data_IF_720080518561
#
_entry.id   IF_720080518561
#
_cell.length_a   1.000
_cell.length_b   1.000
_cell.length_c   1.000
_cell.angle_alpha   90.00
_cell.angle_beta   90.00
_cell.angle_gamma   90.00
#
_symmetry.space_group_name_H-M   'P 1'
#
loop_
_entity.id
_entity.type
_entity.pdbx_description
1 polymer ?
#
# COMPACT_ATOMS: atom_id res chain seq x y z
N UNK A 1 22.40 35.25 23.57
CA UNK A 1 22.29 33.84 23.24
C UNK A 1 23.39 33.72 22.53
N UNK A 2 23.92 32.53 22.39
CA UNK A 2 24.90 31.83 21.72
C UNK A 2 24.14 30.90 20.83
N UNK A 3 24.82 30.81 19.40
CA UNK A 3 24.09 30.06 18.04
C UNK A 3 23.72 28.75 18.87
N UNK A 4 24.35 28.20 19.46
CA UNK A 4 23.81 26.83 20.13
C UNK A 4 22.41 26.78 20.41
N UNK A 5 22.10 28.02 21.05
CA UNK A 5 20.49 27.92 22.00
C UNK A 5 19.70 28.09 20.63
N UNK A 6 19.68 29.07 19.87
CA UNK A 6 19.12 29.01 18.86
C UNK A 6 18.90 27.81 18.12
N UNK A 7 20.43 27.13 17.78
CA UNK A 7 20.13 25.23 16.90
C UNK A 7 19.10 24.96 18.01
N UNK A 8 19.04 24.32 19.18
CA UNK A 8 18.23 23.46 20.49
C UNK A 8 17.08 24.03 19.94
N UNK A 9 16.70 25.36 19.95
CA UNK A 9 15.60 26.30 19.88
C UNK A 9 14.66 25.25 18.75
N UNK A 10 15.13 25.71 17.54
CA UNK A 10 15.53 25.04 15.87
C UNK A 10 14.95 23.51 15.89
N UNK A 11 16.00 22.81 16.94
CA UNK A 11 15.36 21.33 16.59
C UNK A 11 13.97 21.10 17.51
N UNK A 12 13.60 21.43 18.48
CA UNK A 12 12.53 21.67 19.26
C UNK A 12 11.50 21.96 19.03
N UNK A 13 12.01 23.39 18.05
CA UNK A 13 10.46 23.95 17.71
C UNK A 13 10.31 22.77 16.35
N UNK A 14 11.25 22.71 15.41
CA UNK A 14 10.73 21.73 14.20
C UNK A 14 10.12 20.36 14.96
N UNK A 15 10.45 19.57 15.69
CA UNK A 15 10.13 18.52 16.41
C UNK A 15 8.72 18.38 16.33
N UNK A 16 8.63 19.70 17.31
CA UNK A 16 7.05 19.77 17.24
C UNK A 16 6.13 20.29 16.14
N UNK A 17 6.49 20.70 15.40
CA UNK A 17 5.71 21.64 14.39
C UNK A 17 5.53 19.94 13.39
N UNK A 18 6.48 19.39 12.96
CA UNK A 18 6.45 17.84 12.18
C UNK A 18 5.42 16.99 13.08
N UNK A 19 5.51 16.95 14.38
CA UNK A 19 4.45 15.79 15.35
C UNK A 19 3.13 16.13 15.21
N UNK A 20 2.51 17.88 15.37
CA UNK A 20 1.48 18.05 15.65
C UNK A 20 0.57 18.80 14.13
N UNK A 21 1.93 19.85 13.67
CA UNK A 21 0.89 20.20 12.45
C UNK A 21 1.27 20.07 11.27
N UNK A 22 2.44 19.58 10.52
CA UNK A 22 2.23 19.25 9.39
C UNK A 22 3.80 18.62 9.18
N UNK A 23 3.90 17.85 8.27
CA UNK A 23 5.34 17.43 7.82
C UNK A 23 5.31 17.16 6.27
N UNK A 24 6.77 17.39 6.00
CA UNK A 24 7.02 17.16 4.31
C UNK A 24 7.70 15.81 3.85
N UNK A 25 7.38 15.49 2.80
CA UNK A 25 7.41 14.19 1.91
C UNK A 25 7.64 14.48 0.60
N UNK A 26 8.51 13.33 0.10
CA UNK A 26 8.57 13.19 -1.28
C UNK A 26 7.77 11.54 -2.07
N UNK A 27 7.47 12.16 -2.78
CA UNK A 27 6.72 10.74 -3.67
C UNK A 27 7.80 10.20 -4.83
N UNK A 28 8.05 8.99 -3.95
CA UNK A 28 8.99 8.08 -4.36
C UNK A 28 8.12 7.35 -5.70
N UNK A 29 7.54 7.07 -6.08
CA UNK A 29 6.70 6.12 -7.13
C UNK A 29 5.31 6.77 -7.84
N UNK A 30 4.55 6.34 -8.74
CA UNK A 30 4.06 6.89 -9.72
C UNK A 30 2.41 6.42 -9.18
N UNK A 31 2.02 5.67 -8.18
CA UNK A 31 0.90 5.20 -8.06
C UNK A 31 0.02 5.96 -8.10
N UNK A 32 0.12 7.59 -7.41
CA UNK A 32 -0.90 8.42 -7.90
C UNK A 32 -0.82 9.52 -8.82
N UNK A 33 0.03 8.93 -9.95
CA UNK A 33 0.18 9.67 -11.44
C UNK A 33 -0.86 10.04 -11.92
N UNK A 34 -0.74 11.29 -12.16
CA UNK A 34 -1.81 12.41 -12.93
C UNK A 34 -2.79 12.94 -11.43
N UNK A 35 -2.26 12.33 -10.23
CA UNK A 35 -2.68 13.66 -9.32
C UNK A 35 -1.50 13.78 -8.29
N UNK A 36 -0.41 13.37 -8.41
CA UNK A 36 0.77 13.41 -7.60
C UNK A 36 2.11 12.63 -8.21
N UNK A 37 2.53 13.85 -9.17
CA UNK A 37 4.30 13.24 -9.70
C UNK A 37 5.14 12.89 -8.88
N UNK A 38 5.67 11.88 -9.45
CA UNK A 38 7.00 11.39 -9.23
C UNK A 38 7.85 12.24 -8.64
N UNK A 39 8.57 12.64 -7.46
CA UNK A 39 9.76 13.75 -6.97
C UNK A 39 8.95 14.40 -6.52
N UNK A 40 7.23 14.69 -6.51
CA UNK A 40 6.68 16.27 -5.79
C UNK A 40 7.11 16.27 -4.62
N UNK A 41 7.12 17.41 -3.95
CA UNK A 41 7.80 17.55 -2.56
C UNK A 41 5.74 17.79 -1.93
N UNK A 42 5.39 16.87 -0.94
CA UNK A 42 4.36 17.01 -0.48
C UNK A 42 4.57 17.89 0.93
N UNK A 43 3.61 18.46 1.42
CA UNK A 43 3.19 19.24 2.34
C UNK A 43 2.27 18.38 3.34
N UNK A 44 2.17 17.67 3.98
CA UNK A 44 1.00 17.21 4.66
C UNK A 44 0.67 17.51 6.20
N UNK A 45 -0.75 17.89 6.07
CA UNK A 45 -1.01 18.27 7.31
C UNK A 45 -1.74 17.19 8.33
N UNK A 46 -1.34 17.61 9.71
CA UNK A 46 -1.31 16.83 10.27
C UNK A 46 -2.76 16.81 11.37
N UNK A 47 -3.04 17.94 11.04
CA UNK A 47 -4.17 18.82 11.73
C UNK A 47 -5.69 18.67 11.00
N UNK A 48 -5.53 18.41 9.83
CA UNK A 48 -6.64 18.12 9.38
C UNK A 48 -7.77 17.07 9.35
N UNK A 49 -7.04 15.52 9.73
CA UNK A 49 -7.75 14.41 10.65
C UNK A 49 -7.10 14.34 12.30
N UNK A 50 -5.89 15.65 12.91
CA UNK A 50 -5.86 15.35 14.13
C UNK A 50 -4.56 14.53 13.95
N UNK A 51 -3.28 14.88 15.19
CA UNK A 51 -2.07 14.52 15.26
C UNK A 51 -1.90 13.25 16.38
N UNK A 52 -1.34 12.51 15.49
CA UNK A 52 -1.05 10.94 16.53
C UNK A 52 0.05 11.66 17.49
N UNK A 53 -0.70 11.17 18.94
CA UNK A 53 0.37 10.88 19.73
C UNK A 53 1.68 9.93 19.49
N UNK A 54 2.54 9.90 19.54
CA UNK A 54 3.95 8.95 19.12
C UNK A 54 3.81 8.17 20.13
N UNK A 55 3.60 6.55 19.92
CA UNK A 55 3.74 5.39 20.59
C UNK A 55 5.26 5.92 21.10
N UNK A 56 6.65 6.57 20.49
CA UNK A 56 7.84 6.24 21.41
C UNK A 56 8.56 7.85 21.15
N UNK A 57 8.06 8.76 22.31
CA UNK A 57 8.35 10.28 21.90
C UNK A 57 9.02 10.49 22.34
N UNK A 58 10.48 10.03 22.48
CA UNK A 58 12.02 9.99 22.67
C UNK A 58 12.38 9.50 21.42
N UNK A 59 12.41 10.63 20.88
CA UNK A 59 12.96 10.33 19.20
C UNK A 59 14.21 11.54 19.21
N UNK A 60 14.97 11.40 18.31
CA UNK A 60 15.69 11.94 16.97
C UNK A 60 15.09 12.69 16.29
N UNK A 61 14.82 14.54 16.79
CA UNK A 61 14.05 15.23 15.36
C UNK A 61 14.76 14.95 14.19
N UNK A 62 13.46 15.06 13.28
CA UNK A 62 14.24 14.61 11.85
C UNK A 62 14.37 13.11 10.97
N UNK A 63 14.51 12.14 12.17
CA UNK A 63 14.38 10.55 11.57
C UNK A 63 13.14 9.94 11.81
N UNK A 64 12.84 9.13 11.04
CA UNK A 64 11.93 8.03 10.83
C UNK A 64 11.74 7.36 12.08
N UNK A 65 12.74 6.20 12.23
CA UNK A 65 13.31 5.05 12.40
C UNK A 65 14.65 5.12 12.54
N UNK A 66 15.73 5.02 11.87
CA UNK A 66 16.97 5.11 11.82
C UNK A 66 17.96 5.98 11.62
N UNK A 67 18.79 6.35 12.40
CA UNK A 67 20.15 7.70 12.25
C UNK A 67 20.61 7.86 10.48
N UNK A 68 20.56 8.48 9.32
CA UNK A 68 21.50 8.33 9.18
C UNK A 68 22.59 8.34 8.68
N UNK A 69 23.65 7.95 8.69
CA UNK A 69 25.01 7.42 8.32
C UNK A 69 25.52 6.06 9.56
N UNK A 70 25.15 5.84 10.65
CA UNK A 70 25.44 5.04 11.78
C UNK A 70 24.23 3.92 11.78
N UNK A 71 23.35 4.36 11.34
CA UNK A 71 22.70 3.01 10.79
C UNK A 71 21.88 2.38 12.24
N UNK A 72 21.88 3.34 13.41
CA UNK A 72 21.07 2.54 14.84
C UNK A 72 19.35 3.68 14.78
N UNK A 73 18.83 2.38 15.83
CA UNK A 73 17.69 3.46 15.72
C UNK A 73 17.83 4.95 16.29
N UNK A 74 16.63 5.67 15.94
CA UNK A 74 16.46 7.13 15.53
C UNK A 74 15.53 7.47 16.94
N UNK A 75 15.38 6.36 18.00
CA UNK A 75 14.44 6.56 18.88
C UNK A 75 14.42 5.51 19.75
N UNK A 76 14.13 6.03 21.30
CA UNK A 76 14.25 4.87 22.73
C UNK A 76 12.73 4.47 22.84
N UNK A 77 12.62 3.27 23.36
CA UNK A 77 11.68 2.51 23.41
C UNK A 77 10.85 2.47 24.34
N UNK A 78 10.95 3.27 25.53
CA UNK A 78 10.48 3.72 26.77
C UNK A 78 10.88 4.63 26.80
N UNK A 79 9.67 6.03 27.07
CA UNK A 79 8.34 4.76 27.55
C UNK A 79 7.62 4.80 26.05
N UNK A 80 6.97 3.67 25.85
CA UNK A 80 5.99 3.19 24.98
C UNK A 80 4.44 3.77 24.98
N UNK A 81 3.62 4.50 24.73
CA UNK A 81 2.53 5.11 24.96
C UNK A 81 1.33 4.15 23.88
N UNK A 82 0.35 3.95 24.02
CA UNK A 82 -0.91 3.35 23.48
C UNK A 82 -1.16 4.30 22.57
N UNK A 83 -1.59 3.89 21.36
CA UNK A 83 -2.28 4.57 20.20
C UNK A 83 -3.38 5.65 20.89
N UNK A 84 -2.73 6.70 20.31
CA UNK A 84 -3.68 7.85 20.68
C UNK A 84 -3.81 9.08 19.60
N UNK A 85 -5.38 9.26 18.92
CA UNK A 85 -4.98 10.64 18.40
C UNK A 85 -6.36 11.78 19.23
N UNK A 86 -5.41 13.27 18.33
CA UNK A 86 -5.96 13.89 18.94
C UNK A 86 -7.49 14.39 17.93
N UNK A 87 -8.43 14.72 18.54
CA UNK A 87 -9.54 15.33 17.55
C UNK A 87 -8.71 16.34 16.19
N UNK A 88 -8.93 16.19 15.30
CA UNK A 88 -9.00 16.69 14.17
C UNK A 88 -9.94 18.07 13.60
N UNK A 89 -9.51 18.69 12.26
CA UNK A 89 -10.87 19.40 12.21
C UNK A 89 -11.75 19.26 11.42
N UNK A 90 -11.62 18.05 10.88
CA UNK A 90 -12.57 17.00 9.84
C UNK A 90 -12.40 15.37 10.02
N UNK A 91 -12.97 14.99 8.98
CA UNK A 91 -13.00 13.66 8.96
C UNK A 91 -12.90 13.15 7.58
N UNK A 92 -11.65 11.74 6.89
CA UNK A 92 -11.29 11.52 5.71
C UNK A 92 -12.60 10.65 5.15
N UNK A 93 -12.74 11.72 3.74
CA UNK A 93 -13.64 11.44 2.96
C UNK A 93 -13.48 10.36 1.54
N UNK A 94 -14.15 10.28 1.00
CA UNK A 94 -14.25 9.41 -0.28
C UNK A 94 -13.13 10.01 -1.38
N UNK A 95 -12.08 9.63 -1.96
CA UNK A 95 -11.47 9.98 -2.62
C UNK A 95 -10.06 11.29 -2.18
N UNK A 96 -9.88 11.17 -0.81
CA UNK A 96 -9.75 12.34 -0.08
C UNK A 96 -7.66 11.47 -0.44
N UNK A 97 -6.73 12.27 -0.43
CA UNK A 97 -5.45 11.50 -0.47
C UNK A 97 -5.15 11.64 0.88
N UNK A 98 -4.59 10.73 1.28
CA UNK A 98 -3.96 10.30 2.96
C UNK A 98 -3.38 10.40 3.23
N UNK A 99 -2.07 10.52 4.35
CA UNK A 99 -0.66 9.50 4.15
C UNK A 99 -1.17 8.74 5.55
N UNK A 100 -0.66 7.91 5.74
CA UNK A 100 -0.63 6.88 6.32
C UNK A 100 0.18 5.74 7.05
N UNK A 101 0.83 5.15 7.82
CA UNK A 101 2.15 4.23 8.21
C UNK A 101 1.30 2.60 7.72
N UNK A 102 2.28 2.28 7.11
CA UNK A 102 1.53 1.15 5.92
C UNK A 102 1.06 -0.19 7.29
N UNK A 103 0.06 -0.91 6.84
CA UNK A 103 -0.53 -1.50 8.02
C UNK A 103 -0.44 -3.49 7.52
N UNK A 104 1.04 -3.13 7.98
CA UNK A 104 1.73 -4.54 7.78
C UNK A 104 2.03 -5.10 9.25
N UNK A 105 1.80 -4.18 10.16
CA UNK A 105 2.14 -4.26 11.50
C UNK A 105 3.59 -4.15 11.85
N UNK A 106 3.95 -4.69 13.25
CA UNK A 106 4.88 -4.23 13.87
C UNK A 106 6.83 -4.65 13.27
N UNK A 107 6.19 -6.22 12.96
CA UNK A 107 7.07 -6.60 12.71
C UNK A 107 8.43 -6.86 11.27
N UNK A 108 9.06 -6.83 11.03
CA UNK A 108 10.14 -6.81 9.72
C UNK A 108 11.43 -7.90 9.78
N UNK A 109 12.29 -7.89 8.51
CA UNK A 109 13.65 -8.20 8.23
C UNK A 109 14.33 -7.02 8.45
N UNK A 110 15.04 -7.37 9.20
CA UNK A 110 16.67 -5.85 9.51
C UNK A 110 16.97 -5.76 8.64
N UNK A 111 17.33 -6.17 7.30
CA UNK A 111 17.99 -6.26 6.27
C UNK A 111 17.75 -5.22 5.84
N UNK A 112 18.60 -4.14 5.21
CA UNK A 112 18.18 -2.80 4.71
C UNK A 112 17.16 -2.54 3.46
N UNK A 113 17.71 -3.55 2.68
CA UNK A 113 16.65 -4.02 1.48
C UNK A 113 15.30 -4.55 1.94
N UNK A 114 15.04 -4.95 2.79
CA UNK A 114 13.64 -5.65 3.48
C UNK A 114 12.86 -4.95 3.97
N UNK A 115 13.35 -3.76 5.11
CA UNK A 115 13.16 -3.41 6.25
C UNK A 115 11.64 -2.50 5.86
N UNK A 116 11.32 -2.39 4.25
CA UNK A 116 10.02 -1.24 4.02
C UNK A 116 9.11 -2.21 3.28
N UNK A 117 9.50 -3.54 3.09
CA UNK A 117 8.88 -4.59 3.10
C UNK A 117 7.59 -5.74 3.86
N UNK A 118 6.44 -5.63 3.43
CA UNK A 118 5.53 -6.70 4.06
C UNK A 118 5.88 -7.47 4.97
N UNK A 119 6.73 -7.98 5.97
CA UNK A 119 7.24 -9.24 6.56
C UNK A 119 6.01 -10.61 6.38
N UNK A 120 4.74 -10.14 6.63
CA UNK A 120 3.69 -11.44 6.21
C UNK A 120 3.61 -12.07 4.31
N UNK A 121 3.78 -10.76 3.86
CA UNK A 121 3.66 -11.29 2.34
C UNK A 121 4.77 -11.55 1.87
N UNK A 122 6.01 -11.00 2.14
CA UNK A 122 7.69 -12.23 2.46
C UNK A 122 7.46 -13.49 2.34
N UNK A 123 6.82 -13.90 3.94
CA UNK A 123 6.65 -15.20 4.32
C UNK A 123 5.84 -15.93 3.54
N UNK A 124 4.69 -15.42 2.97
CA UNK A 124 3.17 -15.99 2.17
C UNK A 124 4.39 -16.62 0.73
N UNK A 125 5.23 -15.45 0.00
CA UNK A 125 5.46 -15.56 -1.17
C UNK A 125 6.51 -16.91 -1.03
N UNK A 126 7.54 -16.50 0.03
CA UNK A 126 8.51 -17.64 -0.01
C UNK A 126 7.94 -18.90 0.42
N UNK A 127 7.08 -18.99 1.20
CA UNK A 127 6.60 -20.15 1.73
C UNK A 127 5.94 -20.88 0.41
N UNK A 128 5.53 -20.12 -0.48
CA UNK A 128 4.37 -21.00 -1.50
C UNK A 128 4.87 -21.09 -2.19
N UNK A 129 6.57 -20.63 -2.61
CA UNK A 129 7.61 -20.81 -3.62
C UNK A 129 8.16 -21.81 -3.32
N UNK A 130 8.48 -22.43 -2.59
CA UNK A 130 9.42 -23.53 -1.47
C UNK A 130 8.11 -24.68 -1.39
N UNK A 131 6.92 -24.36 -1.41
CA UNK A 131 5.51 -25.78 -1.34
C UNK A 131 5.82 -26.13 -2.57
N UNK A 132 5.63 -25.34 -3.48
CA UNK A 132 5.95 -25.63 -4.79
C UNK A 132 7.03 -26.40 -5.39
N UNK A 133 8.29 -25.83 -4.89
CA UNK A 133 9.35 -26.71 -5.90
C UNK A 133 9.38 -27.93 -5.28
N UNK A 134 9.04 -28.30 -3.84
CA UNK A 134 8.34 -29.45 -3.26
C UNK A 134 8.02 -30.39 -3.46
N UNK A 135 6.88 -30.07 -4.33
CA UNK A 135 5.77 -30.63 -4.64
C UNK A 135 4.74 -30.75 -3.91
N UNK A 136 4.67 -29.94 -2.87
CA UNK A 136 3.72 -30.07 -1.54
C UNK A 136 2.73 -28.94 -2.23
N UNK A 137 2.51 -28.55 -3.31
CA UNK A 137 1.44 -27.12 -3.43
C UNK A 137 0.36 -28.36 -3.92
N UNK A 138 -0.85 -27.74 -3.51
CA UNK A 138 -2.30 -28.29 -3.38
C UNK A 138 -3.34 -27.24 -3.91
N UNK A 139 -4.51 -28.20 -4.63
CA UNK A 139 -5.23 -27.32 -5.48
C UNK A 139 -6.16 -26.69 -4.14
N UNK A 140 -6.29 -25.68 -4.08
CA UNK A 140 -6.66 -25.03 -2.61
C UNK A 140 -8.49 -24.79 -3.17
N UNK A 141 -8.84 -24.96 -4.69
CA UNK A 141 -10.08 -24.49 -4.89
C UNK A 141 -11.31 -25.46 -4.32
N UNK A 142 -10.33 -26.97 -4.35
CA UNK A 142 -11.31 -28.39 -4.08
C UNK A 142 -11.38 -28.40 -2.24
N UNK A 143 -11.01 -27.70 -1.36
CA UNK A 143 -10.58 -27.22 -0.10
C UNK A 143 -11.88 -26.72 0.47
N UNK A 144 -12.53 -27.17 1.76
CA UNK A 144 -13.43 -26.78 2.33
C UNK A 144 -12.16 -25.55 3.37
N UNK A 145 -13.18 -24.69 3.98
CA UNK A 145 -12.75 -23.39 4.89
C UNK A 145 -11.73 -23.93 5.58
N UNK A 146 -10.99 -24.89 6.37
CA UNK A 146 -10.89 -25.55 7.40
C UNK A 146 -9.44 -25.71 6.73
N UNK A 147 -9.58 -27.09 5.76
CA UNK A 147 -8.62 -27.39 4.83
C UNK A 147 -7.57 -26.08 4.38
N UNK A 148 -8.03 -25.38 3.89
CA UNK A 148 -7.60 -24.04 3.31
C UNK A 148 -7.02 -23.28 4.53
N UNK A 149 -7.36 -23.11 5.76
CA UNK A 149 -6.65 -23.01 6.88
C UNK A 149 -5.50 -23.49 7.10
N UNK A 150 -5.76 -24.87 7.68
CA UNK A 150 -4.53 -25.48 7.44
C UNK A 150 -3.45 -25.52 6.58
N UNK A 151 -3.89 -25.78 5.16
CA UNK A 151 -2.96 -25.49 4.27
C UNK A 151 -1.93 -23.86 4.51
N UNK A 152 -2.54 -23.02 4.50
CA UNK A 152 -1.82 -21.44 4.47
C UNK A 152 -1.18 -21.33 5.98
N UNK A 153 -1.34 -22.35 6.78
CA UNK A 153 -0.74 -21.93 8.23
C UNK A 153 0.56 -23.04 7.68
N UNK A 154 0.70 -23.81 6.75
CA UNK A 154 1.59 -24.31 6.68
C UNK A 154 2.11 -23.70 5.46
N UNK A 155 1.81 -22.97 4.81
CA UNK A 155 2.61 -21.63 4.03
C UNK A 155 3.28 -21.04 4.63
N UNK A 156 2.83 -20.73 5.67
CA UNK A 156 3.23 -19.78 6.38
C UNK A 156 4.73 -19.61 7.42
N UNK A 157 4.07 -21.39 8.10
CA UNK A 157 5.16 -21.79 9.12
C UNK A 157 6.38 -21.96 8.09
N UNK A 158 6.47 -22.53 6.41
CA UNK A 158 7.47 -22.69 5.82
C UNK A 158 8.33 -21.61 5.78
N UNK A 159 7.53 -20.33 4.78
CA UNK A 159 7.91 -19.33 4.86
C UNK A 159 8.91 -18.68 6.18
N UNK A 160 8.36 -18.36 7.29
CA UNK A 160 9.19 -18.40 8.35
C UNK A 160 10.20 -18.98 8.63
N UNK A 161 10.33 -20.01 8.90
CA UNK A 161 11.34 -21.08 9.30
C UNK A 161 12.28 -20.55 8.35
N UNK A 162 12.28 -20.86 6.86
CA UNK A 162 12.84 -20.07 5.51
C UNK A 162 13.97 -18.83 6.22
N UNK A 163 12.69 -17.55 6.55
CA UNK A 163 13.29 -16.51 6.55
C UNK A 163 14.61 -16.56 7.95
N UNK A 164 14.06 -17.42 9.34
CA UNK A 164 14.53 -17.01 9.72
C UNK A 164 16.08 -17.84 10.31
N UNK A 165 15.95 -19.32 9.18
CA UNK A 165 17.36 -19.69 8.63
C UNK A 165 18.39 -19.42 7.62
N UNK A 166 17.97 -17.96 7.25
CA UNK A 166 18.82 -16.94 6.61
C UNK A 166 19.09 -15.88 6.86
N UNK A 167 19.65 -15.60 8.57
CA UNK A 167 19.67 -14.47 9.08
C UNK A 167 20.98 -13.49 8.40
N UNK A 168 21.66 -13.95 7.82
CA UNK A 168 23.31 -13.41 6.35
C UNK A 168 22.32 -12.37 5.56
N UNK A 169 21.12 -13.41 5.13
CA UNK A 169 20.60 -12.90 4.08
C UNK A 169 19.17 -11.44 4.46
N UNK A 170 18.59 -12.08 5.10
CA UNK A 170 16.69 -11.36 5.67
C UNK A 170 17.41 -10.62 6.87
N UNK A 171 18.34 -10.78 7.73
CA UNK A 171 18.70 -9.55 9.15
C UNK A 171 18.18 -10.43 10.19
N UNK A 172 17.52 -10.11 11.44
CA UNK A 172 16.99 -10.07 12.55
C UNK A 172 15.74 -10.02 12.12
N UNK A 173 14.53 -10.73 12.56
CA UNK A 173 13.39 -10.79 12.73
C UNK A 173 13.14 -9.82 14.45
N UNK A 174 12.78 -8.65 13.67
CA UNK A 174 12.42 -7.37 14.67
C UNK A 174 11.22 -7.08 14.69
N UNK A 175 10.85 -6.11 15.79
CA UNK A 175 9.48 -5.12 16.02
C UNK A 175 9.90 -3.85 15.92
N UNK A 176 9.16 -2.99 15.32
CA UNK A 176 9.41 -2.17 14.57
C UNK A 176 7.65 -1.34 15.25
N UNK A 177 7.46 0.02 16.07
CA UNK A 177 6.61 0.32 16.44
C UNK A 177 6.08 0.83 15.26
N UNK A 178 4.08 0.69 15.16
CA UNK A 178 3.48 1.11 14.28
C UNK A 178 3.69 2.25 13.33
N UNK A 179 4.08 3.37 14.45
CA UNK A 179 4.27 4.57 13.82
C UNK A 179 5.96 4.87 13.52
N UNK A 180 6.55 4.16 13.38
CA UNK A 180 7.95 4.04 13.25
C UNK A 180 8.30 3.24 12.02
N UNK A 181 7.05 2.88 11.74
CA UNK A 181 6.41 2.39 9.72
C UNK A 181 6.49 3.44 9.01
N UNK A 182 7.20 3.21 7.59
CA UNK A 182 6.85 3.54 6.42
C UNK A 182 5.76 4.59 6.18
N UNK A 183 5.66 5.67 5.44
CA UNK A 183 4.29 6.50 5.41
C UNK A 183 4.29 6.08 4.07
N UNK A 184 2.78 5.61 3.87
CA UNK A 184 2.53 5.66 2.45
C UNK A 184 1.14 6.75 2.11
N UNK A 185 1.37 7.08 0.90
CA UNK A 185 0.05 8.20 0.09
C UNK A 185 -0.88 7.56 -0.90
N UNK A 186 -1.80 7.08 -0.54
CA UNK A 186 -3.14 6.93 -1.27
C UNK A 186 -4.11 7.45 -1.19
N UNK A 187 -5.09 7.24 -2.54
CA UNK A 187 -6.37 7.62 -2.33
C UNK A 187 -7.39 7.05 -1.57
N UNK A 188 -8.11 7.39 -0.69
CA UNK A 188 -9.66 6.63 0.02
C UNK A 188 -10.39 6.39 -0.90
N UNK A 189 -10.55 4.92 -0.99
CA UNK A 189 -11.98 4.64 -1.91
C UNK A 189 -12.49 3.88 -1.24
N UNK A 190 -12.75 4.04 0.46
CA UNK A 190 -13.81 3.17 0.98
C UNK A 190 -14.19 3.73 2.55
N UNK A 191 -14.60 4.25 3.22
CA UNK A 191 -15.14 4.80 4.47
C UNK A 191 -15.35 3.56 5.43
N UNK A 192 -14.85 3.63 6.97
CA UNK A 192 -15.74 2.51 8.23
C UNK A 192 -17.15 2.31 8.02
N UNK A 193 -17.58 1.58 7.88
CA UNK A 193 -18.93 0.88 7.62
C UNK A 193 -19.55 0.88 6.60
N UNK A 194 -18.91 0.79 5.40
CA UNK A 194 -19.20 0.65 3.83
C UNK A 194 -18.54 -0.70 3.25
N UNK A 195 -19.53 -1.49 2.79
CA UNK A 195 -18.93 -2.76 1.82
C UNK A 195 -18.29 -2.24 0.21
N UNK A 196 -17.00 -2.67 0.53
CA UNK A 196 -16.68 -2.02 -0.78
C UNK A 196 -16.12 -3.35 -2.00
N UNK A 197 -16.04 -3.13 -3.01
CA UNK A 197 -16.52 -4.38 -4.06
C UNK A 197 -15.85 -3.92 -5.53
N UNK A 198 -14.59 -4.18 -6.15
CA UNK A 198 -14.29 -4.14 -7.13
C UNK A 198 -15.22 -4.66 -8.40
N UNK A 199 -15.69 -4.16 -9.41
CA UNK A 199 -16.19 -5.54 -10.20
C UNK A 199 -15.63 -4.74 -11.86
N UNK A 200 -15.35 -5.47 -12.36
CA UNK A 200 -14.34 -4.97 -14.07
C UNK A 200 -13.75 -3.98 -13.53
N UNK A 201 -12.96 -3.92 -12.94
CA UNK A 201 -12.06 -2.86 -11.93
C UNK A 201 -12.36 -1.25 -11.48
N UNK A 202 -13.98 -1.29 -11.54
CA UNK A 202 -14.71 0.12 -10.75
C UNK A 202 -15.56 -0.43 -9.37
N UNK A 203 -14.86 0.33 -8.74
CA UNK A 203 -14.97 0.87 -7.16
C UNK A 203 -16.46 0.43 -6.62
N UNK A 204 -16.87 -0.20 -6.22
CA UNK A 204 -18.59 -0.28 -5.60
C UNK A 204 -18.21 0.31 -4.23
N UNK A 205 -19.54 0.90 -3.50
CA UNK A 205 -19.57 1.18 -2.16
C UNK A 205 -20.68 1.25 -1.96
N UNK A 206 -21.73 -0.58 -1.16
CA UNK A 206 -22.59 -0.43 -0.48
C UNK A 206 -23.34 -0.84 -1.93
N UNK A 207 -22.50 -1.65 -2.73
CA UNK A 207 -23.49 -1.98 -4.15
C UNK A 207 -24.02 -0.54 -5.30
N UNK A 208 -23.68 0.55 -4.76
CA UNK A 208 -23.45 1.55 -5.94
C UNK A 208 -22.10 1.81 -6.59
N UNK A 209 -21.62 2.28 -7.85
CA UNK A 209 -20.78 2.45 -8.65
C UNK A 209 -20.12 4.11 -7.44
N UNK A 210 -18.62 3.97 -7.29
CA UNK A 210 -18.57 4.87 -7.07
C UNK A 210 -17.58 5.83 -8.09
N UNK A 211 -17.93 7.27 -8.31
CA UNK A 211 -18.13 8.45 -9.24
C UNK A 211 -16.04 8.41 -9.29
N UNK A 212 -15.53 7.70 -10.13
CA UNK A 212 -14.17 7.84 -10.18
C UNK A 212 -13.83 9.45 -10.17
N UNK A 213 -12.32 9.66 -10.15
CA UNK A 213 -11.73 11.01 -10.58
C UNK A 213 -11.52 10.76 -11.68
N UNK A 214 -11.06 12.17 -12.84
CA UNK A 214 -11.01 11.81 -14.06
C UNK A 214 -9.65 11.44 -14.64
N UNK A 215 -8.63 11.30 -13.05
CA UNK A 215 -6.86 11.25 -13.67
C UNK A 215 -7.16 9.82 -12.86
N UNK A 216 -7.95 8.70 -12.89
CA UNK A 216 -7.47 7.70 -12.57
C UNK A 216 -7.13 6.78 -14.02
N UNK A 217 -5.93 6.26 -13.98
CA UNK A 217 -5.51 5.28 -15.06
C UNK A 217 -5.92 3.62 -14.82
N UNK A 218 -5.85 3.28 -15.96
CA UNK A 218 -5.78 1.99 -16.23
C UNK A 218 -4.91 1.32 -17.50
N UNK A 219 -4.29 0.11 -17.00
CA UNK A 219 -3.80 -0.10 -18.13
C UNK A 219 -4.32 -0.99 -19.19
N UNK A 220 -4.19 -0.34 -20.56
CA UNK A 220 -4.30 -1.25 -22.02
C UNK A 220 -3.27 -2.38 -22.67
N UNK A 221 -3.76 -3.39 -23.22
CA UNK A 221 -2.90 -3.58 -24.32
C UNK A 221 -2.81 -2.85 -25.88
N UNK A 222 -2.38 -2.59 -25.91
CA UNK A 222 -2.65 -1.56 -27.46
C UNK A 222 -1.26 -2.08 -28.70
N UNK A 223 -1.74 -1.96 -29.97
CA UNK A 223 -0.88 -1.93 -31.09
C UNK A 223 -1.12 -0.65 -31.89
N UNK A 224 -0.17 -0.30 -32.75
CA UNK A 224 -0.17 1.07 -33.00
C UNK A 224 0.04 0.79 -34.90
N UNK A 225 -0.09 1.33 -35.80
CA UNK A 225 -0.07 1.02 -37.19
C UNK A 225 1.25 1.38 -37.30
N UNK A 226 1.73 2.62 -36.57
CA UNK A 226 3.02 3.23 -36.73
C UNK A 226 3.88 4.07 -35.08
N UNK A 227 4.85 4.75 -35.36
CA UNK A 227 5.46 5.46 -34.29
C UNK A 227 4.24 6.25 -33.26
N UNK A 228 4.61 6.28 -31.64
CA UNK A 228 3.30 7.72 -30.73
C UNK A 228 3.63 8.74 -31.68
N UNK A 229 3.34 9.65 -31.93
CA UNK A 229 3.18 10.82 -32.35
C UNK A 229 3.67 11.58 -30.93
N UNK A 230 4.73 12.51 -30.67
CA UNK A 230 5.24 12.66 -29.49
C UNK A 230 3.71 14.33 -28.49
N UNK A 231 3.46 15.25 -29.86
CA UNK A 231 2.92 15.94 -29.19
C UNK A 231 1.05 15.41 -28.81
N UNK A 232 0.80 14.60 -29.36
CA UNK A 232 -0.05 13.54 -29.07
C UNK A 232 -0.04 13.06 -28.10
N UNK A 233 0.90 12.90 -27.70
CA UNK A 233 1.28 12.18 -26.07
C UNK A 233 1.13 13.09 -24.95
N UNK A 234 1.51 14.32 -25.52
CA UNK A 234 1.76 15.68 -24.33
C UNK A 234 0.35 16.14 -24.35
N UNK A 235 -0.50 16.19 -25.50
CA UNK A 235 -2.11 16.12 -25.12
C UNK A 235 -2.53 15.79 -24.57
N UNK A 236 -2.41 14.11 -24.91
CA UNK A 236 -3.08 13.13 -23.91
C UNK A 236 -2.66 12.60 -22.11
N UNK A 237 -1.31 14.12 -22.27
CA UNK A 237 -1.03 13.77 -20.69
C UNK A 237 0.24 12.23 -20.67
N UNK A 238 0.35 11.89 -21.45
CA UNK A 238 1.12 10.34 -21.55
C UNK A 238 2.92 10.73 -21.40
N UNK A 239 3.18 10.45 -20.55
CA UNK A 239 4.46 10.32 -19.92
C UNK A 239 5.31 9.64 -20.77
N UNK A 240 6.98 10.04 -20.88
CA UNK A 240 7.63 9.16 -21.38
C UNK A 240 7.76 7.72 -20.91
N UNK A 241 8.32 7.70 -19.64
CA UNK A 241 7.48 6.24 -18.86
C UNK A 241 6.81 5.69 -19.25
N UNK A 242 5.39 6.44 -19.36
CA UNK A 242 4.58 5.53 -19.93
C UNK A 242 4.91 4.97 -21.54
N UNK A 243 5.49 5.66 -22.33
CA UNK A 243 5.71 4.91 -23.76
C UNK A 243 6.96 4.36 -23.66
N UNK A 244 8.12 4.50 -22.60
CA UNK A 244 8.96 3.32 -22.35
C UNK A 244 8.38 2.01 -22.15
N UNK A 245 7.10 1.97 -20.95
CA UNK A 245 6.02 0.70 -20.23
C UNK A 245 5.61 0.49 -21.96
N UNK A 246 5.28 1.18 -22.53
CA UNK A 246 4.29 0.46 -24.23
C UNK A 246 5.29 -0.11 -25.03
N UNK A 247 6.56 0.63 -24.52
CA UNK A 247 7.58 0.08 -25.90
C UNK A 247 7.73 -1.29 -25.87
N UNK A 248 8.29 -1.61 -24.39
CA UNK A 248 8.61 -2.75 -23.70
C UNK A 248 7.73 -3.60 -23.63
N UNK A 249 6.04 -3.61 -23.79
CA UNK A 249 5.40 -4.89 -23.35
C UNK A 249 4.30 -4.57 -24.10
N UNK A 250 3.91 -3.61 -24.76
CA UNK A 250 2.63 -3.22 -25.94
C UNK A 250 1.37 -2.83 -24.68
N UNK A 251 2.20 -2.30 -23.70
CA UNK A 251 1.01 -2.08 -22.31
C UNK A 251 1.11 -0.48 -21.70
N UNK A 252 -0.05 0.22 -21.86
CA UNK A 252 0.16 1.60 -21.98
C UNK A 252 -1.09 1.81 -20.85
N UNK A 253 -0.83 2.94 -19.68
CA UNK A 253 -1.76 3.53 -18.67
C UNK A 253 -2.19 4.54 -19.65
N UNK A 254 -3.25 4.64 -19.03
CA UNK A 254 -3.89 5.80 -19.72
C UNK A 254 -5.59 5.87 -18.89
N UNK A 255 -5.62 7.27 -18.71
CA UNK A 255 -6.58 8.29 -18.40
C UNK A 255 -8.21 7.62 -18.95
N UNK A 256 -9.31 7.80 -18.73
CA UNK A 256 -10.58 7.47 -19.57
C UNK A 256 -10.61 8.67 -20.46
N UNK A 257 -10.20 9.25 -20.68
CA UNK A 257 -9.82 10.73 -22.01
C UNK A 257 -8.72 10.20 -22.62
N UNK A 258 -7.92 9.82 -22.16
CA UNK A 258 -6.55 9.49 -23.22
C UNK A 258 -7.23 8.17 -23.92
N UNK A 259 -7.60 7.01 -23.51
CA UNK A 259 -8.24 5.97 -24.03
C UNK A 259 -9.49 6.29 -24.89
N UNK A 260 -10.58 6.44 -24.65
CA UNK A 260 -11.21 7.35 -25.51
C UNK A 260 -10.71 8.22 -26.85
N UNK A 261 -9.48 9.30 -26.47
CA UNK A 261 -9.01 9.77 -28.00
C UNK A 261 -8.34 8.62 -28.61
N UNK A 262 -7.61 7.86 -28.28
CA UNK A 262 -6.50 6.89 -28.96
C UNK A 262 -7.91 5.78 -29.44
N UNK A 263 -8.90 5.27 -28.97
CA UNK A 263 -9.86 4.55 -29.55
C UNK A 263 -10.41 4.91 -30.53
N UNK A 264 -11.09 6.38 -30.73
CA UNK A 264 -11.02 7.10 -32.16
C UNK A 264 -10.25 6.97 -33.01
N UNK A 265 -8.97 7.11 -32.84
CA UNK A 265 -7.81 7.66 -33.79
C UNK A 265 -7.36 6.02 -34.76
N UNK A 266 -8.09 6.08 -35.54
CA UNK A 266 -8.56 4.49 -36.19
C UNK A 266 -7.08 4.78 -37.11
N UNK A 267 -6.56 5.94 -37.05
CA UNK A 267 -4.92 5.96 -38.22
C UNK A 267 -3.97 5.47 -37.82
N UNK A 268 -4.08 5.64 -36.50
CA UNK A 268 -2.48 5.46 -35.44
C UNK A 268 -2.73 3.90 -34.76
N UNK A 269 -4.42 3.64 -34.36
CA UNK A 269 -4.35 2.72 -33.38
C UNK A 269 -5.01 1.35 -34.26
N UNK A 270 -4.18 0.68 -34.45
CA UNK A 270 -4.71 -0.78 -34.62
C UNK A 270 -5.98 -1.52 -34.44
N UNK A 271 -5.55 -1.60 -32.77
CA UNK A 271 -6.04 -2.14 -31.79
C UNK A 271 -5.86 -1.75 -30.26
N UNK A 272 -6.79 -1.71 -29.74
CA UNK A 272 -6.73 -0.95 -27.76
C UNK A 272 -8.04 -1.45 -26.92
N UNK A 273 -7.37 -2.61 -25.92
CA UNK A 273 -8.16 -3.67 -25.42
C UNK A 273 -7.82 -3.29 -24.03
N UNK A 274 -8.47 -3.66 -22.68
CA UNK A 274 -8.26 -4.13 -21.61
C UNK A 274 -7.47 -4.53 -21.26
N UNK A 275 -5.95 -4.19 -20.62
CA UNK A 275 -5.03 -5.58 -20.00
C UNK A 275 -5.85 -6.20 -18.89
N UNK A 276 -6.63 -7.00 -19.03
CA UNK A 276 -7.14 -7.67 -17.93
C UNK A 276 -6.09 -8.18 -16.65
N UNK A 277 -5.93 -8.12 -15.44
CA UNK A 277 -5.04 -8.88 -14.62
C UNK A 277 -5.61 -9.85 -14.11
N UNK A 278 -5.46 -11.31 -14.68
CA UNK A 278 -5.79 -12.56 -14.38
C UNK A 278 -4.81 -13.15 -12.94
N UNK A 279 -4.02 -12.19 -12.55
CA UNK A 279 -3.18 -12.72 -11.71
C UNK A 279 -4.18 -13.07 -9.99
N UNK A 280 -3.90 -14.35 -9.70
CA UNK A 280 -4.13 -14.86 -8.17
C UNK A 280 -2.91 -14.89 -7.75
N UNK A 281 -3.33 -14.66 -6.32
CA UNK A 281 -2.20 -15.58 -5.05
C UNK A 281 -1.92 -13.68 -4.33
N UNK A 282 -1.75 -13.11 -5.26
CA UNK A 282 -1.14 -11.33 -4.70
C UNK A 282 -1.81 -10.63 -3.60
N UNK A 283 -3.44 -11.22 -3.76
CA UNK A 283 -4.40 -10.06 -3.16
C UNK A 283 -4.66 -10.77 -1.63
N UNK A 284 -4.71 -9.11 -1.17
CA UNK A 284 -5.32 -9.66 0.31
C UNK A 284 -6.47 -10.15 0.33
N UNK A 285 -6.71 -11.09 1.53
CA UNK A 285 -5.91 -11.53 2.36
C UNK A 285 -5.16 -12.92 1.91
N UNK A 286 -4.03 -13.30 1.94
CA UNK A 286 -3.40 -13.82 1.43
C UNK A 286 -3.30 -15.16 2.16
N UNK A 287 -4.28 -15.91 3.26
CA UNK A 287 -4.51 -16.63 4.08
C UNK A 287 -5.37 -17.49 3.66
N UNK A 288 -6.15 -17.51 2.47
CA UNK A 288 -7.46 -18.06 1.86
C UNK A 288 -7.66 -17.63 0.56
N UNK A 289 -8.16 -18.97 -0.33
CA UNK A 289 -8.45 -18.61 -1.89
C UNK A 289 -10.08 -18.16 -1.66
N UNK A 290 -9.99 -16.88 -2.01
CA UNK A 290 -10.70 -15.82 -2.46
C UNK A 290 -11.32 -16.20 -4.10
N UNK A 291 -10.47 -16.23 -4.73
CA UNK A 291 -10.82 -16.34 -6.76
C UNK A 291 -10.85 -14.99 -6.66
N UNK A 292 -10.66 -13.73 -5.65
CA UNK A 292 -10.27 -12.77 -6.29
C UNK A 292 -9.57 -11.92 -7.33
N UNK A 293 -9.39 -11.05 -7.91
CA UNK A 293 -8.39 -10.57 -8.97
C UNK A 293 -8.43 -9.12 -8.49
N UNK A 294 -7.42 -8.36 -9.31
CA UNK A 294 -7.54 -7.00 -9.16
C UNK A 294 -8.54 -6.16 -9.64
N UNK A 295 -9.14 -6.96 -10.92
CA UNK A 295 -10.56 -6.46 -11.55
C UNK A 295 -11.50 -6.79 -10.67
N UNK A 296 -11.45 -7.85 -10.39
CA UNK A 296 -12.97 -8.07 -9.39
C UNK A 296 -12.76 -9.16 -7.72
N UNK A 297 -13.15 -7.72 -7.12
CA UNK A 297 -12.09 -7.91 -5.38
C UNK A 297 -13.61 -7.75 -4.52
N UNK A 298 -13.11 -8.75 -3.77
CA UNK A 298 -14.30 -8.46 -2.43
C UNK A 298 -15.67 -8.89 -2.63
N UNK A 299 -16.54 -8.94 -2.05
CA UNK A 299 -17.31 -7.90 -1.20
C UNK A 299 -16.50 -7.58 -0.31
N UNK A 300 -16.09 -7.10 1.10
CA UNK A 300 -15.16 -6.19 1.88
C UNK A 300 -15.54 -5.52 2.67
N UNK A 301 -16.66 -5.68 3.96
CA UNK A 301 -17.54 -4.58 4.60
C UNK A 301 -16.08 -4.39 5.95
N UNK A 302 -15.68 -3.06 5.71
CA UNK A 302 -14.73 -1.97 6.44
C UNK A 302 -15.05 -1.92 7.82
N UNK A 303 -14.58 -2.17 8.59
CA UNK A 303 -15.08 -2.20 9.85
C UNK A 303 -15.10 -0.68 10.35
N UNK A 304 -16.24 -0.52 11.50
CA UNK A 304 -16.46 0.73 11.63
C UNK A 304 -16.74 0.81 13.08
N UNK A 305 -16.36 1.75 14.11
CA UNK A 305 -15.95 1.74 15.60
C UNK A 305 -17.25 1.85 16.11
N UNK A 306 -17.19 0.64 17.34
CA UNK A 306 -18.88 0.51 17.73
C UNK A 306 -19.78 -1.15 17.42
N UNK A 307 -19.32 -0.89 15.93
CA UNK A 307 -20.19 -2.19 15.19
C UNK A 307 -19.06 -3.48 15.47
N UNK A 308 -20.36 -4.50 15.40
CA UNK A 308 -19.53 -5.74 15.83
C UNK A 308 -19.75 -6.46 14.19
N UNK A 309 -19.39 -7.53 14.14
CA UNK A 309 -19.32 -8.53 13.09
C UNK A 309 -18.80 -9.56 13.52
N UNK A 310 -19.45 -10.61 13.10
CA UNK A 310 -20.02 -11.96 13.49
C UNK A 310 -18.47 -12.73 12.71
N UNK A 311 -17.31 -13.08 13.16
CA UNK A 311 -16.31 -14.17 12.12
C UNK A 311 -16.90 -15.32 12.07
N UNK A 312 -16.54 -16.04 11.05
CA UNK A 312 -16.99 -16.89 10.53
C UNK A 312 -15.54 -17.76 9.82
N UNK A 313 -15.55 -19.49 9.34
CA UNK A 313 -14.36 -19.36 9.09
C UNK A 313 -14.07 -18.81 7.11
N UNK A 314 -15.11 -18.20 6.47
CA UNK A 314 -15.14 -17.96 5.39
C UNK A 314 -14.50 -16.40 5.41
N UNK A 315 -14.77 -15.43 6.65
CA UNK A 315 -14.90 -14.26 6.42
C UNK A 315 -13.42 -13.87 7.74
N UNK A 316 -13.16 -14.85 8.36
CA UNK A 316 -11.78 -14.77 9.21
C UNK A 316 -11.07 -14.34 8.07
N UNK A 317 -10.34 -14.72 7.35
CA UNK A 317 -9.12 -14.57 6.81
C UNK A 317 -8.92 -12.56 6.70
N UNK A 318 -9.81 -12.21 6.05
CA UNK A 318 -10.48 -10.68 5.66
C UNK A 318 -9.77 -9.99 6.99
N UNK A 319 -10.23 -10.72 8.23
CA UNK A 319 -9.83 -9.53 9.57
C UNK A 319 -8.88 -10.26 10.52
N UNK A 320 -8.12 -11.37 10.35
CA UNK A 320 -7.51 -12.20 11.16
C UNK A 320 -6.16 -11.34 11.53
N UNK A 321 -5.65 -10.68 10.37
CA UNK A 321 -4.52 -9.85 10.46
C UNK A 321 -4.57 -8.89 11.44
N UNK A 322 -5.87 -7.94 11.40
CA UNK A 322 -6.30 -6.62 11.57
C UNK A 322 -5.89 -6.89 13.23
N UNK A 323 -7.04 -7.84 13.56
CA UNK A 323 -7.27 -8.43 14.53
C UNK A 323 -5.78 -9.18 16.07
N UNK A 324 -4.73 -10.00 15.10
CA UNK A 324 -3.69 -10.17 15.60
C UNK A 324 -2.40 -9.14 15.94
N UNK A 325 -2.59 -8.30 14.61
CA UNK A 325 -2.01 -7.01 15.00
C UNK A 325 -1.93 -5.65 15.57
N UNK A 326 -3.44 -5.59 15.82
CA UNK A 326 -3.74 -4.25 16.12
C UNK A 326 -4.78 -4.03 17.36
N UNK A 327 -5.08 -5.45 17.65
CA UNK A 327 -6.00 -5.47 19.28
C UNK A 327 -5.64 -6.75 19.64
#
# INVERSE_FOLDING_TARGET
MSWVDALVFALVAVYFINLFFFQNYVIPSSSLEKSLLTGDYLFVSKVSYGPRIPETPLTMPLTQHTMPLVNVKSYIEWPHWDYRRVKGLGNVKLNDIVVFNYPAGDTLCNEERYQANDYYQMVYSIGDQLMQQNGQEKDVRAMNPLQQRHYFEQVYATGRNYISSMPGEYGDIISRPTDRRENYVKRCVGLPGQTLQIKNRIVYLNGKANKEPDNVQYTYKMKLKGEFPIDLADELGITNEDLLMYNQSGVIPLTKKAYLALKANRNLVESISINIDATYGDLYPLNAYTGWTRDNYGPVWIPKKGESIALTLKNLPVYERCIKVYE
#
